data_IF_085016177754
#
_entry.id   IF_085016177754
#
_cell.length_a   1.000
_cell.length_b   1.000
_cell.length_c   1.000
_cell.angle_alpha   90.00
_cell.angle_beta   90.00
_cell.angle_gamma   90.00
#
_symmetry.space_group_name_H-M   'P 1'
#
loop_
_entity.id
_entity.type
_entity.pdbx_description
1 polymer ?
#
# COMPACT_ATOMS: atom_id res chain seq x y z
N UNK A 1 -15.93 8.79 -8.93
CA UNK A 1 -14.73 9.04 -7.98
C UNK A 1 -13.87 8.42 -8.32
N UNK A 2 -12.55 8.98 -8.29
CA UNK A 2 -11.28 8.25 -9.20
C UNK A 2 -10.89 7.41 -7.48
N UNK A 3 -10.84 6.20 -7.76
CA UNK A 3 -10.11 5.31 -6.83
C UNK A 3 -8.35 6.19 -6.74
N UNK A 4 -7.45 6.57 -5.30
CA UNK A 4 -6.37 6.92 -5.44
C UNK A 4 -6.06 5.84 -4.62
N UNK A 5 -4.54 5.51 -5.07
CA UNK A 5 -3.77 4.48 -4.15
C UNK A 5 -3.95 5.13 -2.50
N UNK A 6 -3.89 4.39 -1.67
CA UNK A 6 -3.74 4.94 -0.24
C UNK A 6 -2.13 5.48 0.02
N UNK A 7 -1.42 4.25 -0.51
CA UNK A 7 0.18 4.71 -0.49
C UNK A 7 0.89 6.54 -1.10
N UNK A 8 0.58 5.85 -2.76
CA UNK A 8 1.35 7.13 -3.24
C UNK A 8 0.50 8.07 -3.90
N UNK A 9 -1.06 8.00 -3.62
CA UNK A 9 -1.64 9.12 -3.75
C UNK A 9 -1.78 9.63 -5.23
N UNK A 10 -1.56 8.43 -5.81
CA UNK A 10 -2.11 8.38 -7.63
C UNK A 10 -3.32 7.85 -8.12
N UNK A 11 -3.55 7.59 -9.19
CA UNK A 11 -4.95 7.55 -9.73
C UNK A 11 -4.35 5.88 -10.14
N UNK A 12 -5.40 4.96 -9.72
CA UNK A 12 -5.28 3.67 -10.18
C UNK A 12 -5.89 2.97 -11.10
N UNK A 13 -5.15 3.08 -12.00
CA UNK A 13 -5.31 2.68 -13.27
C UNK A 13 -5.63 1.18 -13.94
N UNK A 14 -7.09 0.51 -14.51
CA UNK A 14 -6.91 -0.39 -14.34
C UNK A 14 -8.19 -1.19 -13.76
N UNK A 15 -8.34 -2.51 -13.00
CA UNK A 15 -8.93 -3.10 -12.70
C UNK A 15 -10.21 -2.13 -11.84
N UNK A 16 -11.18 -2.51 -11.81
CA UNK A 16 -12.20 -1.86 -10.88
C UNK A 16 -12.01 -2.42 -9.00
N UNK A 17 -11.54 -3.13 -9.00
CA UNK A 17 -10.89 -3.56 -7.92
C UNK A 17 -10.07 -3.37 -7.19
N UNK A 18 -8.63 -2.56 -7.96
CA UNK A 18 -7.72 -2.36 -7.59
C UNK A 18 -7.36 -1.76 -6.25
N UNK A 19 -7.05 -1.93 -5.26
CA UNK A 19 -6.80 -1.19 -3.73
C UNK A 19 -5.45 -0.51 -4.23
N UNK A 20 -4.30 -0.51 -4.72
CA UNK A 20 -2.88 0.11 -5.23
C UNK A 20 -2.34 0.03 -6.28
N UNK A 21 -1.80 1.15 -6.76
CA UNK A 21 -1.26 1.74 -7.86
C UNK A 21 -0.55 0.90 -8.31
N UNK A 22 0.70 0.07 -7.89
CA UNK A 22 1.74 -1.26 -8.26
C UNK A 22 1.84 -1.56 -7.38
N UNK A 23 2.22 -2.95 -7.05
CA UNK A 23 3.00 -3.88 -6.50
C UNK A 23 4.15 -3.01 -5.07
N UNK A 24 4.55 -2.89 -5.50
CA UNK A 24 5.66 -1.34 -4.78
C UNK A 24 4.87 -0.93 -3.39
N UNK A 25 3.93 -0.14 -4.11
CA UNK A 25 2.63 0.55 -2.65
C UNK A 25 2.17 -0.51 -1.95
N UNK A 26 1.40 -1.12 -2.89
CA UNK A 26 0.96 -2.41 -1.92
C UNK A 26 2.09 -2.87 -0.69
N UNK A 27 3.26 -3.60 -0.77
CA UNK A 27 4.74 -3.90 -0.17
C UNK A 27 4.90 -2.46 0.93
N UNK A 28 4.84 -0.92 0.30
CA UNK A 28 5.31 0.31 1.15
C UNK A 28 4.35 0.00 2.56
N UNK A 29 2.68 0.04 1.76
CA UNK A 29 1.39 0.31 2.84
C UNK A 29 2.17 -0.63 4.16
N UNK A 30 2.32 -2.25 3.15
CA UNK A 30 2.58 -3.17 4.35
C UNK A 30 3.55 -3.15 5.34
N UNK A 31 4.51 -2.70 4.90
CA UNK A 31 5.98 -1.97 5.62
C UNK A 31 5.94 -0.96 7.12
N UNK A 32 5.08 -0.12 6.38
CA UNK A 32 4.74 0.77 7.26
C UNK A 32 3.27 0.50 8.48
N UNK A 33 2.33 -0.02 7.93
CA UNK A 33 1.58 -0.83 9.12
C UNK A 33 2.41 -2.12 9.85
N UNK A 34 2.86 -2.69 9.45
CA UNK A 34 3.88 -3.53 10.45
C UNK A 34 5.53 -2.55 10.99
N UNK A 35 5.56 -1.39 10.69
CA UNK A 35 6.81 -1.38 11.16
C UNK A 35 6.31 -0.61 12.42
N UNK A 36 5.21 0.03 12.91
CA UNK A 36 4.49 0.41 13.88
C UNK A 36 3.68 -0.78 14.25
N UNK A 37 2.86 -1.59 13.77
CA UNK A 37 2.10 -2.35 14.81
C UNK A 37 3.61 -3.22 15.34
N UNK A 38 4.74 -3.63 14.80
CA UNK A 38 5.18 -4.37 15.37
C UNK A 38 7.28 -4.42 15.18
N UNK A 39 7.30 -4.05 16.52
CA UNK A 39 8.89 -3.33 17.24
C UNK A 39 9.21 -4.80 17.21
N UNK A 40 9.55 -5.97 16.49
CA UNK A 40 9.51 -7.26 16.63
C UNK A 40 11.07 -7.82 16.51
N UNK A 41 12.21 -7.42 17.65
CA UNK A 41 13.73 -7.92 17.34
C UNK A 41 13.21 -9.13 16.49
N UNK A 42 13.57 -9.70 14.80
CA UNK A 42 13.87 -11.04 14.46
C UNK A 42 15.21 -10.95 14.79
N UNK A 43 15.22 -12.18 15.05
CA UNK A 43 17.00 -12.84 15.10
C UNK A 43 17.22 -13.31 14.59
#
# INVERSE_FOLDING_TARGET
MQKLCPECGEKIIGRSDKKFCSDYCRNSYNNKVNKDSKNLIRN
#
